data_IF_496038479519
#
_entry.id   IF_496038479519
#
_cell.length_a   1.000
_cell.length_b   1.000
_cell.length_c   1.000
_cell.angle_alpha   90.00
_cell.angle_beta   90.00
_cell.angle_gamma   90.00
#
_symmetry.space_group_name_H-M   'P 1'
#
loop_
_entity.id
_entity.type
_entity.pdbx_description
1 polymer ?
#
# COMPACT_ATOMS: atom_id res chain seq x y z
N UNK A 1 11.83 46.21 37.93
CA UNK A 1 10.93 45.13 37.84
C UNK A 1 10.35 44.86 37.03
N UNK A 2 9.93 43.94 36.12
CA UNK A 2 9.15 43.58 35.04
C UNK A 2 9.05 42.86 33.71
N UNK A 3 10.51 42.22 33.69
CA UNK A 3 11.19 41.95 31.88
C UNK A 3 11.05 40.16 32.42
N UNK A 4 10.59 39.57 33.18
CA UNK A 4 11.40 37.92 33.01
C UNK A 4 10.22 37.15 32.55
N UNK A 5 9.01 37.60 32.27
CA UNK A 5 7.86 36.58 32.56
C UNK A 5 7.55 36.18 31.02
N UNK A 6 8.30 37.21 29.42
CA UNK A 6 8.10 36.64 28.54
C UNK A 6 8.31 35.33 27.44
N UNK A 7 9.49 35.52 28.03
CA UNK A 7 10.95 34.83 27.14
C UNK A 7 10.11 33.27 27.80
N UNK A 8 10.00 32.75 28.49
CA UNK A 8 9.45 31.55 29.44
C UNK A 8 8.68 30.53 28.56
N UNK A 9 7.54 31.39 27.61
CA UNK A 9 6.52 31.02 27.14
C UNK A 9 6.70 30.74 25.29
N UNK A 10 7.97 31.07 24.85
CA UNK A 10 8.33 30.50 23.44
C UNK A 10 9.51 29.91 23.70
N UNK A 11 10.16 29.33 24.26
CA UNK A 11 10.91 28.22 25.10
C UNK A 11 10.46 26.59 25.01
N UNK A 12 9.25 26.69 25.55
CA UNK A 12 8.46 25.61 25.60
C UNK A 12 7.70 25.46 24.59
N UNK A 13 7.04 26.75 24.16
CA UNK A 13 6.69 26.21 22.49
C UNK A 13 7.58 25.65 20.98
N UNK A 14 8.65 26.27 21.42
CA UNK A 14 10.39 25.93 20.84
C UNK A 14 10.50 24.73 21.06
N UNK A 15 10.47 24.09 22.38
CA UNK A 15 10.94 22.71 22.41
C UNK A 15 9.65 21.70 22.35
N UNK A 16 8.64 22.04 22.04
CA UNK A 16 7.11 21.43 21.42
C UNK A 16 7.30 21.13 20.24
N UNK A 17 7.51 21.72 19.37
CA UNK A 17 7.63 21.99 18.29
C UNK A 17 8.88 21.09 17.35
N UNK A 18 10.14 21.42 18.35
CA UNK A 18 11.56 20.13 18.24
C UNK A 18 11.27 18.99 18.56
N UNK A 19 10.43 18.64 19.72
CA UNK A 19 10.11 17.05 20.21
C UNK A 19 8.87 16.57 18.98
N UNK A 20 8.22 17.41 18.15
CA UNK A 20 6.94 16.77 17.58
C UNK A 20 7.75 16.45 16.02
N UNK A 21 8.91 17.97 15.56
CA UNK A 21 9.96 17.67 14.97
C UNK A 21 10.50 16.75 14.74
N UNK A 22 11.48 15.83 15.91
CA UNK A 22 11.98 15.04 16.05
C UNK A 22 11.33 13.75 15.86
N UNK A 23 10.39 13.33 16.14
CA UNK A 23 9.25 12.02 15.99
C UNK A 23 9.23 11.58 14.29
N UNK A 24 9.22 12.73 13.67
CA UNK A 24 9.47 12.16 12.34
C UNK A 24 10.61 11.50 11.31
N UNK A 25 11.44 11.34 11.93
CA UNK A 25 12.73 10.31 11.59
C UNK A 25 12.22 8.83 11.58
N UNK A 26 11.48 8.05 11.34
CA UNK A 26 11.80 6.77 10.94
C UNK A 26 12.69 5.96 9.88
N UNK A 27 14.15 6.61 10.44
CA UNK A 27 15.15 6.12 9.70
C UNK A 27 15.64 4.57 10.24
N UNK A 28 15.14 3.41 10.20
CA UNK A 28 15.80 2.51 10.05
C UNK A 28 16.26 1.94 8.71
N UNK A 29 16.99 1.94 8.08
CA UNK A 29 17.63 1.61 6.62
C UNK A 29 17.75 0.17 7.06
N UNK A 30 16.61 -1.16 6.63
CA UNK A 30 16.41 -2.54 6.58
C UNK A 30 16.51 -2.16 4.77
N UNK A 31 17.43 -3.12 4.47
CA UNK A 31 17.41 -3.40 2.92
C UNK A 31 16.13 -4.14 2.43
N UNK A 32 15.49 -3.15 1.61
CA UNK A 32 14.29 -3.38 0.94
C UNK A 32 14.06 -5.25 0.62
N UNK A 33 13.19 -5.43 1.13
CA UNK A 33 13.04 -7.24 0.54
C UNK A 33 12.42 -7.36 -1.00
N UNK A 34 13.30 -7.75 -1.86
CA UNK A 34 12.72 -7.90 -2.96
C UNK A 34 12.03 -9.56 -3.62
N UNK A 35 11.06 -9.06 -4.19
CA UNK A 35 10.43 -10.11 -4.74
C UNK A 35 10.18 -10.51 -6.56
N UNK A 36 9.97 -11.82 -6.73
CA UNK A 36 10.31 -11.81 -8.31
C UNK A 36 9.39 -12.96 -8.84
N UNK A 37 8.56 -12.77 -9.70
CA UNK A 37 7.86 -13.75 -10.14
C UNK A 37 8.65 -14.84 -11.08
N UNK A 38 8.93 -16.28 -10.95
CA UNK A 38 9.92 -17.08 -11.56
C UNK A 38 9.73 -17.64 -12.50
N UNK A 39 8.44 -18.23 -12.32
CA UNK A 39 7.87 -19.31 -12.94
C UNK A 39 6.72 -19.66 -12.66
N UNK A 40 5.71 -19.87 -14.03
CA UNK A 40 4.37 -20.45 -13.74
C UNK A 40 4.34 -21.90 -14.91
N UNK A 41 3.32 -22.15 -14.14
CA UNK A 41 3.29 -24.06 -14.65
C UNK A 41 1.84 -24.18 -14.17
N UNK A 42 1.29 -25.57 -15.24
CA UNK A 42 -0.44 -25.65 -15.29
C UNK A 42 -0.52 -26.60 -13.33
N UNK A 43 -1.68 -26.07 -13.01
CA UNK A 43 -2.01 -26.71 -12.00
C UNK A 43 -3.83 -27.35 -12.35
N UNK A 44 -3.80 -28.69 -12.83
CA UNK A 44 -5.20 -28.99 -13.09
C UNK A 44 -5.54 -28.74 -14.33
N UNK A 45 -6.98 -28.94 -14.38
CA UNK A 45 -7.70 -28.22 -15.26
C UNK A 45 -8.14 -27.01 -15.28
N UNK A 46 -8.13 -26.23 -14.62
CA UNK A 46 -8.83 -24.58 -13.88
C UNK A 46 -8.05 -23.71 -13.19
N UNK A 47 -6.92 -23.89 -13.24
CA UNK A 47 -5.73 -23.36 -12.51
C UNK A 47 -4.30 -23.17 -12.93
N UNK A 48 -3.30 -22.47 -12.37
CA UNK A 48 -1.91 -22.53 -12.61
C UNK A 48 -1.13 -22.13 -11.81
N UNK A 49 0.05 -22.59 -11.25
CA UNK A 49 0.63 -22.41 -10.11
C UNK A 49 1.53 -21.29 -10.60
N UNK A 50 2.04 -20.59 -9.45
CA UNK A 50 2.68 -19.25 -9.74
C UNK A 50 4.05 -19.34 -8.53
N UNK A 51 5.04 -19.18 -8.72
CA UNK A 51 6.21 -19.42 -8.03
C UNK A 51 7.36 -17.70 -7.80
N UNK A 52 7.07 -17.56 -6.47
CA UNK A 52 7.61 -16.29 -6.35
C UNK A 52 8.66 -16.48 -5.46
N UNK A 53 9.69 -16.04 -5.72
CA UNK A 53 11.27 -16.10 -4.90
C UNK A 53 11.27 -14.51 -4.38
N UNK A 54 12.16 -14.45 -3.22
CA UNK A 54 12.21 -13.59 -2.57
C UNK A 54 13.74 -13.38 -2.00
N UNK A 55 13.92 -12.03 -1.82
CA UNK A 55 15.68 -11.77 -1.20
C UNK A 55 15.97 -12.73 0.24
N UNK A 56 14.49 -12.99 0.49
CA UNK A 56 14.79 -12.97 2.16
C UNK A 56 13.75 -14.85 1.74
N UNK A 57 14.30 -15.99 2.03
CA UNK A 57 13.78 -16.75 1.58
C UNK A 57 12.14 -17.50 2.32
N UNK A 58 12.01 -17.25 3.44
CA UNK A 58 10.49 -17.41 4.12
C UNK A 58 9.56 -16.57 3.77
N UNK A 59 9.70 -15.75 2.88
CA UNK A 59 9.01 -14.82 2.63
C UNK A 59 8.53 -15.30 1.03
N UNK A 60 9.47 -15.89 0.25
CA UNK A 60 8.72 -16.40 -1.25
C UNK A 60 7.54 -17.64 -0.70
N UNK A 61 7.64 -18.01 -2.18
CA UNK A 61 6.14 -19.11 -2.20
C UNK A 61 5.68 -19.24 -2.86
N UNK A 62 4.70 -20.07 -2.92
CA UNK A 62 3.63 -20.15 -4.61
C UNK A 62 2.23 -20.03 -4.22
N UNK A 63 1.48 -19.67 -5.16
CA UNK A 63 0.41 -19.47 -5.05
C UNK A 63 -0.42 -20.19 -6.40
N UNK A 64 -1.89 -20.47 -6.37
CA UNK A 64 -2.88 -20.66 -7.15
C UNK A 64 -3.87 -19.59 -7.91
N UNK A 65 -4.00 -19.66 -9.16
CA UNK A 65 -4.28 -18.82 -9.47
C UNK A 65 -5.04 -19.26 -10.51
N UNK A 66 -6.80 -19.11 -10.33
CA UNK A 66 -7.51 -19.33 -11.51
C UNK A 66 -7.65 -18.73 -13.44
N UNK A 67 -8.08 -19.32 -13.93
CA UNK A 67 -8.31 -18.92 -15.94
C UNK A 67 -8.53 -17.20 -15.39
N UNK A 68 -9.18 -17.14 -14.92
CA UNK A 68 -9.58 -15.75 -14.83
C UNK A 68 -8.81 -14.48 -14.53
N UNK A 69 -7.92 -14.89 -13.71
CA UNK A 69 -6.73 -14.31 -12.88
C UNK A 69 -7.14 -14.47 -11.51
N UNK A 70 -7.82 -14.47 -11.00
CA UNK A 70 -7.94 -14.28 -9.51
C UNK A 70 -7.28 -15.43 -8.54
N UNK A 71 -6.22 -14.80 -7.99
CA UNK A 71 -5.42 -16.02 -6.59
C UNK A 71 -6.79 -16.57 -6.14
N UNK A 72 -6.13 -17.80 -5.66
CA UNK A 72 -7.40 -18.72 -5.06
C UNK A 72 -6.53 -19.13 -3.42
N UNK A 73 -5.13 -19.27 -3.47
CA UNK A 73 -4.44 -19.20 -2.60
C UNK A 73 -2.96 -19.85 -2.71
N UNK A 74 -2.33 -19.42 -1.40
CA UNK A 74 -0.65 -20.54 -1.33
C UNK A 74 -1.29 -22.12 -2.21
N UNK A 75 -0.14 -22.29 -2.91
CA UNK A 75 0.12 -23.80 -3.20
C UNK A 75 1.18 -24.41 -2.69
N UNK A 76 0.96 -25.50 -2.41
CA UNK A 76 1.98 -26.76 -1.88
C UNK A 76 2.38 -27.35 -2.87
N UNK A 77 2.20 -27.63 -4.02
CA UNK A 77 2.47 -27.92 -5.44
C UNK A 77 4.00 -27.51 -5.29
N UNK A 78 4.52 -28.72 -5.85
CA UNK A 78 6.28 -28.44 -6.05
C UNK A 78 6.04 -28.55 -7.56
N UNK A 79 6.77 -27.51 -8.06
CA UNK A 79 6.87 -27.21 -9.59
C UNK A 79 8.28 -28.96 -10.06
N UNK A 80 7.36 -29.76 -10.93
CA UNK A 80 8.49 -30.92 -10.73
C UNK A 80 8.53 -31.28 -12.56
N UNK A 81 8.09 -29.90 -13.17
CA UNK A 81 8.39 -29.80 -14.29
C UNK A 81 9.45 -28.19 -14.43
N UNK A 82 10.12 -28.53 -15.42
CA UNK A 82 10.76 -27.10 -16.01
C UNK A 82 10.10 -26.43 -16.66
N UNK A 83 10.33 -24.91 -15.80
CA UNK A 83 9.29 -23.40 -16.43
C UNK A 83 9.65 -23.54 -17.68
N UNK A 84 8.58 -23.88 -18.65
CA UNK A 84 8.28 -23.55 -20.01
C UNK A 84 8.53 -22.32 -20.77
N UNK A 85 9.58 -22.14 -21.56
CA UNK A 85 9.76 -20.60 -22.61
C UNK A 85 8.37 -20.49 -23.89
N UNK A 86 7.66 -21.52 -23.72
CA UNK A 86 6.75 -20.92 -24.96
C UNK A 86 5.70 -22.22 -24.80
N UNK A 87 4.55 -22.08 -25.42
CA UNK A 87 3.18 -22.84 -25.43
C UNK A 87 1.94 -22.55 -26.03
N UNK A 88 1.57 -23.01 -26.70
CA UNK A 88 0.26 -23.16 -28.09
C UNK A 88 -0.97 -23.72 -27.36
N UNK A 89 -2.03 -22.73 -27.77
CA UNK A 89 -3.25 -22.71 -27.73
C UNK A 89 -3.92 -23.29 -29.19
N UNK A 90 -4.44 -24.28 -29.83
CA UNK A 90 -4.60 -25.02 -31.39
C UNK A 90 -3.22 -24.41 -32.31
N UNK A 91 -3.38 -23.58 -32.73
CA UNK A 91 -2.92 -22.95 -33.95
C UNK A 91 -1.88 -21.74 -33.38
N UNK A 92 -1.94 -21.30 -32.66
CA UNK A 92 -1.34 -19.96 -31.62
C UNK A 92 -0.28 -20.12 -30.99
N UNK A 93 0.78 -19.99 -30.78
CA UNK A 93 1.84 -20.67 -30.11
C UNK A 93 2.55 -18.78 -29.42
N UNK A 94 2.45 -19.58 -28.26
CA UNK A 94 3.41 -18.01 -27.31
C UNK A 94 4.58 -18.40 -27.11
N UNK A 95 5.35 -17.42 -27.15
CA UNK A 95 7.18 -17.26 -26.42
C UNK A 95 7.47 -16.55 -25.70
N UNK A 96 7.79 -16.63 -24.99
CA UNK A 96 9.01 -15.48 -23.99
C UNK A 96 10.53 -15.53 -24.26
N UNK A 97 10.64 -14.09 -24.89
CA UNK A 97 12.37 -13.55 -24.62
C UNK A 97 12.56 -13.12 -23.50
N UNK A 98 13.86 -14.09 -23.41
CA UNK A 98 14.90 -14.31 -22.26
C UNK A 98 15.53 -12.81 -22.35
N UNK A 99 15.85 -11.65 -21.21
CA UNK A 99 16.47 -10.81 -21.49
C UNK A 99 15.66 -9.33 -21.47
N UNK A 100 14.32 -10.08 -21.91
CA UNK A 100 13.49 -8.62 -22.72
C UNK A 100 11.68 -8.73 -21.56
N UNK A 101 11.23 -8.29 -21.02
CA UNK A 101 9.46 -7.92 -20.82
C UNK A 101 9.25 -8.08 -22.43
N UNK A 102 9.05 -9.41 -22.71
CA UNK A 102 8.42 -9.63 -24.14
C UNK A 102 7.69 -10.66 -24.12
N UNK A 103 6.66 -10.86 -25.07
CA UNK A 103 5.94 -12.28 -25.35
C UNK A 103 5.51 -11.97 -27.05
N UNK A 104 6.56 -12.86 -27.71
CA UNK A 104 5.77 -13.37 -28.81
C UNK A 104 5.16 -14.09 -29.22
N UNK A 105 4.26 -14.27 -30.20
CA UNK A 105 2.77 -14.74 -31.13
C UNK A 105 3.27 -15.51 -32.25
N UNK A 106 3.22 -16.47 -32.77
CA UNK A 106 3.23 -16.57 -33.88
C UNK A 106 2.71 -17.70 -33.86
N UNK A 107 2.34 -18.88 -35.47
CA UNK A 107 2.46 -20.22 -35.76
C UNK A 107 3.59 -20.82 -36.58
N UNK A 108 3.47 -22.25 -36.71
CA UNK A 108 4.54 -22.69 -37.35
C UNK A 108 4.52 -22.03 -38.63
N UNK A 109 3.75 -21.84 -39.42
CA UNK A 109 3.83 -20.95 -41.00
C UNK A 109 3.96 -19.44 -40.84
N UNK A 110 3.69 -18.54 -39.79
CA UNK A 110 3.66 -16.85 -40.12
C UNK A 110 4.37 -16.22 -39.30
N UNK A 111 5.99 -17.16 -38.89
CA UNK A 111 7.27 -16.92 -38.40
C UNK A 111 5.94 -16.16 -36.74
N UNK A 112 7.61 -15.14 -36.07
CA UNK A 112 7.29 -14.93 -34.64
C UNK A 112 6.91 -13.10 -35.17
N UNK A 113 6.01 -12.61 -34.39
CA UNK A 113 5.58 -11.25 -33.82
C UNK A 113 5.35 -11.01 -32.75
N UNK A 114 5.63 -9.72 -32.12
CA UNK A 114 5.54 -9.28 -30.57
C UNK A 114 3.89 -9.19 -30.54
N UNK A 115 3.86 -10.06 -29.31
CA UNK A 115 1.98 -9.85 -28.99
C UNK A 115 2.18 -9.14 -27.68
N UNK A 116 3.00 -8.55 -26.93
CA UNK A 116 3.54 -7.64 -25.71
C UNK A 116 4.85 -7.45 -25.35
N UNK A 117 4.82 -6.42 -24.93
CA UNK A 117 6.40 -5.81 -24.69
C UNK A 117 6.94 -4.94 -23.89
N UNK A 118 7.34 -4.21 -22.45
CA UNK A 118 7.76 -3.27 -22.31
C UNK A 118 8.92 -2.54 -22.68
N UNK A 119 8.94 -1.67 -23.40
CA UNK A 119 10.26 -1.56 -23.69
C UNK A 119 10.52 0.56 -23.57
N UNK A 120 11.97 0.86 -23.74
CA UNK A 120 12.00 2.65 -24.36
C UNK A 120 11.97 3.16 -22.68
N UNK A 121 11.21 4.11 -22.84
CA UNK A 121 10.64 4.77 -21.64
C UNK A 121 9.63 4.35 -20.47
N UNK A 122 9.39 3.30 -21.03
CA UNK A 122 8.21 2.05 -20.07
C UNK A 122 9.30 1.70 -19.44
N UNK A 123 10.21 1.12 -19.89
CA UNK A 123 11.29 0.41 -19.09
C UNK A 123 12.61 0.66 -18.22
N UNK A 124 12.92 1.97 -19.13
CA UNK A 124 13.39 2.61 -17.99
C UNK A 124 12.97 3.34 -16.55
N UNK A 125 11.40 3.85 -16.58
CA UNK A 125 10.39 4.08 -15.09
C UNK A 125 10.60 2.98 -14.92
N UNK A 126 10.08 1.89 -15.42
CA UNK A 126 9.87 0.56 -14.79
C UNK A 126 11.42 0.36 -14.07
N UNK A 127 12.40 0.22 -14.75
CA UNK A 127 13.35 -0.21 -14.07
C UNK A 127 14.10 0.93 -12.89
N UNK A 128 14.00 2.10 -12.96
CA UNK A 128 13.94 3.25 -11.71
C UNK A 128 12.97 2.83 -10.41
N UNK A 129 12.38 2.65 -10.37
CA UNK A 129 10.94 2.22 -9.53
C UNK A 129 11.44 1.37 -8.32
N UNK A 130 12.55 0.25 -9.01
CA UNK A 130 12.87 -0.62 -8.32
C UNK A 130 14.12 -0.60 -7.84
N UNK A 131 14.13 -0.45 -5.89
CA UNK A 131 15.28 -0.64 -5.12
C UNK A 131 15.67 -1.77 -5.82
N UNK A 132 17.70 -1.47 -5.94
CA UNK A 132 18.66 -2.53 -5.60
C UNK A 132 18.29 -3.65 -6.54
N UNK A 133 17.72 -3.27 -7.63
CA UNK A 133 17.24 -4.12 -9.45
C UNK A 133 18.55 -4.88 -9.83
N UNK A 134 20.01 -4.56 -9.62
CA UNK A 134 21.17 -5.07 -10.15
C UNK A 134 20.76 -5.37 -11.90
N UNK A 135 21.21 -6.20 -12.53
CA UNK A 135 21.17 -6.26 -13.79
C UNK A 135 19.72 -6.33 -14.09
N UNK A 136 18.97 -5.83 -15.01
CA UNK A 136 17.76 -5.17 -15.80
C UNK A 136 17.21 -6.59 -16.41
N UNK A 137 18.13 -7.19 -16.95
CA UNK A 137 17.79 -7.53 -18.36
C UNK A 137 17.49 -9.38 -17.64
N UNK A 138 18.25 -9.38 -16.22
CA UNK A 138 18.38 -10.83 -15.38
C UNK A 138 16.93 -10.86 -14.69
N UNK A 139 16.44 -9.12 -14.32
CA UNK A 139 15.22 -9.30 -12.89
C UNK A 139 14.05 -8.83 -13.50
N UNK A 140 14.07 -7.83 -15.20
CA UNK A 140 13.03 -7.96 -15.26
C UNK A 140 12.98 -8.33 -17.11
N UNK A 141 12.41 -9.44 -16.64
CA UNK A 141 12.59 -10.43 -18.03
C UNK A 141 11.29 -11.53 -17.94
N UNK A 142 10.64 -12.03 -18.86
CA UNK A 142 10.07 -12.79 -18.97
C UNK A 142 10.85 -14.08 -19.09
N UNK A 143 10.36 -15.00 -18.33
CA UNK A 143 10.93 -16.21 -18.31
C UNK A 143 10.35 -17.70 -18.28
N UNK A 144 9.13 -17.59 -17.85
CA UNK A 144 8.32 -18.93 -18.64
C UNK A 144 6.85 -17.90 -18.49
N UNK A 145 5.89 -19.39 -19.49
CA UNK A 145 4.87 -18.69 -20.09
C UNK A 145 4.14 -20.75 -19.90
N UNK A 146 2.65 -19.82 -19.25
CA UNK A 146 1.48 -21.06 -19.84
C UNK A 146 0.58 -20.43 -20.72
N UNK A 147 -0.45 -21.47 -21.77
CA UNK A 147 -0.94 -21.27 -22.20
C UNK A 147 -2.37 -22.17 -22.30
N UNK A 148 -3.25 -21.58 -21.88
CA UNK A 148 -4.82 -22.62 -21.31
C UNK A 148 -5.75 -22.20 -22.24
N UNK A 149 -6.04 -22.98 -23.39
CA UNK A 149 -7.36 -23.15 -23.45
C UNK A 149 -8.92 -23.26 -22.78
N UNK A 150 -9.39 -22.31 -22.79
CA UNK A 150 -10.94 -22.40 -22.48
C UNK A 150 -12.25 -22.27 -23.25
N UNK A 151 -13.48 -21.97 -22.56
CA UNK A 151 -14.23 -21.94 -23.41
C UNK A 151 -14.04 -20.14 -23.95
N UNK A 152 -14.43 -20.12 -25.23
CA UNK A 152 -14.01 -19.07 -26.42
C UNK A 152 -12.95 -18.74 -26.83
N UNK A 153 -11.62 -19.11 -26.31
CA UNK A 153 -10.53 -19.36 -26.79
C UNK A 153 -9.50 -19.76 -25.86
N UNK A 154 -8.45 -19.15 -25.75
CA UNK A 154 -7.28 -19.46 -24.70
C UNK A 154 -6.91 -17.89 -23.52
N UNK A 155 -6.20 -18.31 -22.74
CA UNK A 155 -5.59 -17.42 -21.67
C UNK A 155 -4.03 -17.84 -21.28
N UNK A 156 -3.63 -16.64 -21.27
CA UNK A 156 -1.55 -16.66 -21.07
C UNK A 156 -1.52 -16.49 -19.95
N UNK A 157 -0.62 -16.60 -18.89
CA UNK A 157 0.14 -16.52 -18.23
C UNK A 157 1.61 -16.20 -18.69
N UNK A 158 2.16 -15.16 -17.99
CA UNK A 158 3.95 -15.30 -18.00
C UNK A 158 4.31 -14.20 -17.12
N UNK A 159 5.37 -15.42 -16.23
CA UNK A 159 6.38 -14.86 -15.08
C UNK A 159 7.05 -14.02 -15.85
N UNK A 160 7.27 -12.50 -15.54
CA UNK A 160 7.94 -11.02 -16.03
C UNK A 160 8.88 -10.89 -14.74
N UNK A 161 9.63 -12.11 -13.99
CA UNK A 161 10.42 -11.07 -12.69
C UNK A 161 10.00 -10.26 -11.87
N UNK A 162 10.60 -9.33 -11.59
CA UNK A 162 10.16 -8.26 -10.76
C UNK A 162 9.08 -7.27 -11.16
N UNK A 163 8.67 -7.68 -12.43
CA UNK A 163 7.01 -6.74 -12.78
C UNK A 163 6.13 -7.84 -12.62
N UNK A 164 6.25 -9.28 -12.11
CA UNK A 164 5.22 -9.89 -11.58
C UNK A 164 4.95 -10.71 -12.53
N UNK A 165 2.95 -10.92 -12.47
CA UNK A 165 2.58 -12.14 -12.97
C UNK A 165 1.59 -11.41 -14.34
N UNK A 166 2.19 -11.32 -15.38
CA UNK A 166 1.32 -11.12 -16.74
C UNK A 166 0.17 -12.16 -17.17
N UNK A 167 -1.23 -11.08 -17.57
CA UNK A 167 -1.69 -12.40 -17.90
C UNK A 167 -2.52 -12.01 -19.41
N UNK A 168 -2.77 -12.42 -20.05
CA UNK A 168 -3.72 -12.18 -21.28
C UNK A 168 -5.07 -12.71 -21.03
N UNK A 169 -6.19 -12.21 -21.26
CA UNK A 169 -7.67 -12.62 -21.25
C UNK A 169 -8.12 -13.07 -22.64
N UNK A 170 -9.56 -13.96 -22.47
CA UNK A 170 -9.61 -14.69 -23.64
C UNK A 170 -10.16 -13.56 -25.17
N UNK A 171 -10.11 -12.26 -24.79
CA UNK A 171 -10.65 -11.25 -25.51
C UNK A 171 -9.68 -11.06 -25.89
N UNK A 172 -7.92 -11.14 -25.59
CA UNK A 172 -6.71 -11.12 -26.05
C UNK A 172 -5.92 -9.45 -25.69
N UNK A 173 -6.68 -9.15 -24.38
CA UNK A 173 -5.86 -8.26 -23.73
C UNK A 173 -4.93 -8.67 -22.65
N UNK A 174 -4.04 -7.56 -22.47
CA UNK A 174 -2.92 -8.06 -21.63
C UNK A 174 -3.30 -7.30 -19.93
N UNK A 175 -2.99 -7.84 -19.13
CA UNK A 175 -3.23 -7.49 -17.69
C UNK A 175 -1.54 -7.73 -16.94
N UNK A 176 -0.95 -6.49 -16.43
CA UNK A 176 0.10 -6.82 -15.34
C UNK A 176 -0.54 -6.96 -13.86
N UNK A 177 -0.90 -8.25 -13.72
CA UNK A 177 -1.26 -8.47 -12.48
C UNK A 177 -0.30 -8.08 -11.14
N UNK A 178 0.84 -8.25 -11.27
CA UNK A 178 1.70 -7.64 -10.47
C UNK A 178 2.44 -9.28 -9.31
N UNK A 179 2.44 -9.01 -8.73
CA UNK A 179 3.25 -10.01 -7.15
C UNK A 179 2.25 -10.64 -6.53
N UNK A 180 1.85 -11.89 -6.88
CA UNK A 180 0.59 -12.62 -5.86
C UNK A 180 1.34 -12.41 -4.37
N UNK A 181 0.73 -11.70 -3.20
CA UNK A 181 0.64 -11.78 -1.71
C UNK A 181 0.42 -12.87 -1.54
N UNK A 182 0.47 -12.93 0.57
CA UNK A 182 -0.52 -13.28 1.39
C UNK A 182 -0.34 -12.30 2.54
N UNK A 183 -1.33 -12.50 3.21
CA UNK A 183 -1.67 -12.09 4.49
C UNK A 183 -2.76 -12.10 5.18
N UNK A 184 -3.73 -10.69 5.80
CA UNK A 184 -4.97 -10.85 5.76
C UNK A 184 -5.83 -11.22 4.72
N UNK A 185 -5.31 -11.48 3.11
CA UNK A 185 -5.88 -12.33 2.32
C UNK A 185 -5.10 -12.51 1.19
N UNK A 186 -5.52 -12.35 -0.13
CA UNK A 186 -4.61 -12.98 -1.48
C UNK A 186 -4.95 -11.93 -1.74
N UNK A 187 -3.82 -10.77 -2.27
CA UNK A 187 -3.91 -9.76 -3.20
C UNK A 187 -2.85 -10.02 -3.98
N UNK A 188 -3.17 -9.33 -5.47
CA UNK A 188 -1.53 -8.51 -6.30
C UNK A 188 -1.06 -7.89 -5.68
N UNK A 189 0.11 -7.76 -5.50
CA UNK A 189 1.02 -6.10 -5.03
C UNK A 189 0.63 -5.54 -6.29
N UNK A 190 0.11 -4.31 -6.70
CA UNK A 190 -0.06 -3.74 -7.69
C UNK A 190 1.47 -3.14 -8.50
N UNK A 191 1.63 -3.72 -9.82
CA UNK A 191 2.77 -3.49 -10.46
C UNK A 191 3.09 -1.83 -10.85
N UNK A 192 4.89 -1.66 -10.56
CA UNK A 192 4.91 0.27 -10.30
C UNK A 192 4.61 0.29 -12.31
N UNK A 193 4.08 1.54 -12.15
CA UNK A 193 3.24 2.64 -13.13
C UNK A 193 4.30 2.45 -14.42
N UNK A 194 3.94 2.35 -15.05
CA UNK A 194 4.68 2.65 -16.97
C UNK A 194 4.62 3.83 -17.12
N UNK A 195 5.57 4.36 -17.51
CA UNK A 195 5.60 5.95 -18.31
C UNK A 195 4.94 6.26 -19.28
N UNK A 196 4.03 5.80 -20.21
CA UNK A 196 2.60 6.04 -20.80
C UNK A 196 1.52 5.96 -20.02
N UNK A 197 1.49 5.47 -18.55
CA UNK A 197 -0.01 5.74 -17.86
C UNK A 197 0.02 7.45 -16.88
N UNK A 198 -0.93 8.02 -17.19
CA UNK A 198 -1.38 9.25 -16.51
C UNK A 198 -1.10 9.54 -15.05
N UNK A 199 -0.49 10.45 -14.56
CA UNK A 199 0.02 10.41 -13.25
C UNK A 199 -1.25 10.10 -12.50
N UNK A 200 -1.23 9.62 -11.13
CA UNK A 200 -2.49 9.34 -9.84
C UNK A 200 -3.09 10.79 -10.05
N UNK A 201 -4.16 10.38 -9.58
CA UNK A 201 -4.96 11.57 -9.19
C UNK A 201 -4.46 11.50 -7.89
N UNK A 202 -3.57 12.52 -8.02
CA UNK A 202 -3.26 13.42 -6.30
C UNK A 202 -4.25 13.89 -5.22
N UNK A 203 -4.31 13.28 -4.08
CA UNK A 203 -5.49 13.09 -3.22
C UNK A 203 -4.86 14.23 -2.28
N UNK A 204 -3.75 15.32 -2.61
CA UNK A 204 -2.79 16.11 -1.44
C UNK A 204 -4.17 17.14 -1.37
N UNK A 205 -4.80 17.84 -2.38
CA UNK A 205 -5.66 18.43 -2.09
C UNK A 205 -6.85 18.10 -1.18
N UNK A 206 -7.56 16.97 -1.13
CA UNK A 206 -8.48 16.58 -0.62
C UNK A 206 -7.69 16.11 1.26
N UNK A 207 -6.71 15.55 1.05
CA UNK A 207 -6.22 15.48 2.22
C UNK A 207 -6.22 17.01 3.42
N UNK A 208 -5.34 18.39 2.46
CA UNK A 208 -5.45 19.10 2.83
C UNK A 208 -6.74 20.14 3.20
N UNK A 209 -7.83 19.59 2.26
CA UNK A 209 -9.58 20.12 2.80
C UNK A 209 -9.65 19.62 3.87
N UNK A 210 -9.70 18.02 4.11
CA UNK A 210 -10.20 17.45 5.36
C UNK A 210 -9.47 18.30 6.26
N UNK A 211 -7.86 18.30 6.46
CA UNK A 211 -7.54 18.68 7.48
C UNK A 211 -8.11 20.20 7.76
N UNK A 212 -8.04 20.72 6.93
CA UNK A 212 -8.67 22.48 6.99
C UNK A 212 -10.05 22.59 7.50
N UNK A 213 -10.74 21.58 7.67
CA UNK A 213 -12.00 21.19 8.29
C UNK A 213 -12.17 21.01 9.35
N UNK A 214 -10.96 20.19 9.36
CA UNK A 214 -10.52 19.39 10.82
C UNK A 214 -10.09 20.45 12.33
N UNK A 215 -9.12 21.67 11.42
CA UNK A 215 -8.88 22.37 12.24
C UNK A 215 -9.75 23.24 12.30
N UNK A 216 -10.40 23.99 11.34
CA UNK A 216 -12.07 24.80 11.31
C UNK A 216 -12.86 24.25 12.76
N UNK A 217 -13.24 22.84 12.84
CA UNK A 217 -14.37 22.67 13.98
C UNK A 217 -13.37 22.45 15.18
N UNK A 218 -12.49 22.15 15.19
CA UNK A 218 -11.62 22.50 16.47
C UNK A 218 -10.90 24.11 17.08
N UNK A 219 -11.22 24.99 16.07
CA UNK A 219 -11.31 26.25 16.69
C UNK A 219 -12.52 26.70 16.81
N UNK A 220 -13.79 26.37 16.02
CA UNK A 220 -14.82 26.74 16.33
C UNK A 220 -15.15 26.07 17.70
N UNK A 221 -14.81 24.81 17.92
CA UNK A 221 -14.87 24.20 19.33
C UNK A 221 -14.18 24.56 20.61
N UNK A 222 -13.39 25.22 20.18
CA UNK A 222 -12.03 25.84 21.17
C UNK A 222 -13.11 27.12 20.98
N UNK A 223 -13.72 28.21 20.72
CA UNK A 223 -14.03 29.28 20.95
C UNK A 223 -15.77 29.16 21.72
N UNK A 224 -15.92 28.32 21.66
CA UNK A 224 -17.24 28.16 22.14
C UNK A 224 -17.28 27.43 23.84
N UNK A 225 -16.07 26.98 23.34
CA UNK A 225 -15.33 25.97 25.48
C UNK A 225 -14.80 27.60 26.01
N UNK A 226 -13.75 28.21 25.02
CA UNK A 226 -13.38 29.49 25.66
C UNK A 226 -14.10 30.86 26.64
N UNK A 227 -15.50 30.39 25.88
CA UNK A 227 -16.65 30.95 26.58
C UNK A 227 -17.11 30.27 28.11
N UNK A 228 -16.44 29.68 28.61
CA UNK A 228 -17.16 28.72 29.59
C UNK A 228 -15.39 28.43 29.98
N UNK A 229 -14.88 28.45 29.94
CA UNK A 229 -13.25 27.39 31.18
C UNK A 229 -12.73 28.36 32.01
N UNK A 230 -12.27 28.17 32.89
CA UNK A 230 -11.40 28.60 34.23
C UNK A 230 -10.27 27.80 33.50
N UNK A 231 -9.16 28.24 34.12
CA UNK A 231 -7.63 27.55 34.17
C UNK A 231 -7.14 26.53 34.32
N UNK A 232 -8.65 25.42 34.62
CA UNK A 232 -7.79 23.91 34.88
C UNK A 232 -7.90 23.11 33.53
N UNK A 233 -8.33 23.53 32.54
CA UNK A 233 -8.42 22.55 31.80
C UNK A 233 -7.59 22.74 30.33
N UNK A 234 -6.82 23.52 30.64
CA UNK A 234 -5.45 23.79 29.16
C UNK A 234 -4.67 22.55 29.52
N UNK A 235 -4.35 21.64 30.86
CA UNK A 235 -3.64 20.54 31.28
C UNK A 235 -4.23 19.64 30.95
N UNK A 236 -4.91 19.28 30.57
CA UNK A 236 -6.22 18.07 29.79
C UNK A 236 -6.04 17.89 28.09
N UNK A 237 -6.08 19.20 27.53
CA UNK A 237 -5.69 19.21 26.37
C UNK A 237 -4.42 19.11 25.95
N UNK A 238 -3.48 19.78 26.64
CA UNK A 238 -2.21 19.45 26.11
C UNK A 238 -1.67 18.08 26.44
N UNK A 239 -2.18 17.22 27.72
CA UNK A 239 -2.18 15.94 27.54
C UNK A 239 -2.73 15.06 26.70
N UNK A 240 -3.56 15.08 26.17
CA UNK A 240 -4.44 13.90 25.53
C UNK A 240 -3.18 14.78 23.85
N UNK A 241 -3.16 15.48 23.17
CA UNK A 241 -2.52 15.45 22.41
C UNK A 241 -0.47 15.16 22.80
N UNK A 242 0.04 15.20 23.96
CA UNK A 242 1.42 14.48 23.86
C UNK A 242 1.22 12.81 24.18
N UNK A 243 0.07 12.10 24.70
CA UNK A 243 -0.40 10.95 24.20
C UNK A 243 -0.79 10.64 23.20
N UNK A 244 -2.14 11.19 22.35
CA UNK A 244 -1.85 10.52 20.96
C UNK A 244 -0.83 10.88 20.16
N UNK A 245 0.56 12.06 20.56
CA UNK A 245 1.69 11.76 19.41
C UNK A 245 2.50 10.40 19.83
N UNK A 246 2.44 10.09 21.30
CA UNK A 246 3.35 9.26 21.28
C UNK A 246 2.66 7.72 20.97
N UNK A 247 0.85 7.73 20.79
CA UNK A 247 0.37 6.59 20.31
C UNK A 247 0.91 6.72 18.64
N UNK A 248 1.07 7.36 18.22
CA UNK A 248 0.81 7.37 16.69
C UNK A 248 2.71 7.36 16.07
N UNK A 249 3.50 7.56 17.37
CA UNK A 249 5.00 7.32 17.12
C UNK A 249 4.79 5.82 17.23
N UNK A 250 4.69 4.96 18.31
CA UNK A 250 4.33 3.46 18.55
C UNK A 250 3.72 2.40 16.99
N UNK A 251 2.79 2.98 17.15
CA UNK A 251 2.28 2.49 15.48
C UNK A 251 3.31 2.09 14.59
N UNK A 252 4.24 3.26 14.28
CA UNK A 252 5.30 3.32 13.22
C UNK A 252 5.86 2.18 13.48
N UNK A 253 6.21 1.58 14.69
CA UNK A 253 7.53 1.05 14.92
C UNK A 253 7.14 -0.64 15.09
N UNK A 254 6.00 -0.98 14.42
CA UNK A 254 5.15 -2.30 14.64
C UNK A 254 5.39 -3.31 13.46
N UNK A 255 6.19 -3.74 12.62
CA UNK A 255 6.43 -4.33 11.01
C UNK A 255 5.14 -5.16 11.11
N UNK A 256 4.36 -4.44 9.71
CA UNK A 256 3.46 -5.75 9.16
C UNK A 256 2.34 -4.89 9.67
N UNK A 257 1.97 -4.09 10.46
CA UNK A 257 0.54 -3.30 10.14
C UNK A 257 0.56 -2.36 8.82
N UNK A 258 -0.17 -3.31 7.56
CA UNK A 258 -0.70 -2.53 6.56
C UNK A 258 -1.38 -1.54 6.11
N UNK A 259 -1.48 -0.42 5.13
CA UNK A 259 -1.61 0.60 5.22
C UNK A 259 -3.24 0.37 6.01
N UNK A 260 -4.13 -0.39 6.68
CA UNK A 260 -5.11 0.05 7.51
C UNK A 260 -4.85 0.06 8.86
N UNK A 261 -4.41 -0.13 9.93
CA UNK A 261 -4.03 0.32 11.24
C UNK A 261 -3.86 1.83 11.29
N UNK A 262 -3.17 2.43 10.56
CA UNK A 262 -2.81 4.11 10.68
C UNK A 262 -4.07 4.60 10.30
N UNK A 263 -4.94 4.71 9.74
CA UNK A 263 -6.12 4.88 8.90
C UNK A 263 -7.35 4.77 10.17
N UNK A 264 -7.09 3.55 10.99
CA UNK A 264 -8.34 2.86 11.92
C UNK A 264 -7.76 3.69 13.33
N UNK A 265 -6.33 3.99 13.62
CA UNK A 265 -5.87 4.44 14.81
C UNK A 265 -6.05 5.75 14.67
N UNK A 266 -5.80 6.08 13.25
CA UNK A 266 -6.11 8.05 13.24
C UNK A 266 -7.75 8.09 13.42
N UNK A 267 -8.47 7.34 13.11
CA UNK A 267 -10.33 7.51 13.27
C UNK A 267 -10.67 6.85 15.13
N UNK A 268 -9.59 6.18 15.46
CA UNK A 268 -10.08 6.01 16.70
C UNK A 268 -9.40 7.02 17.47
N UNK A 269 -8.38 7.49 16.83
CA UNK A 269 -7.65 8.41 17.70
C UNK A 269 -8.90 9.85 17.53
N UNK A 270 -9.07 10.26 16.56
CA UNK A 270 -9.83 11.33 16.16
C UNK A 270 -11.49 11.04 16.52
N UNK A 271 -11.87 9.64 17.13
CA UNK A 271 -13.15 9.58 17.57
C UNK A 271 -12.68 9.85 19.37
N UNK A 272 -11.90 9.63 19.58
CA UNK A 272 -11.13 9.65 21.36
C UNK A 272 -11.23 10.79 21.16
N UNK A 273 -10.26 11.75 20.65
CA UNK A 273 -10.51 12.94 20.73
C UNK A 273 -12.04 13.83 21.31
N UNK A 274 -12.61 13.30 20.09
CA UNK A 274 -14.18 13.99 20.09
C UNK A 274 -14.98 13.73 21.16
N UNK A 275 -15.10 12.53 21.44
CA UNK A 275 -15.81 11.67 22.64
C UNK A 275 -14.99 12.19 24.35
N UNK A 276 -14.05 12.26 24.54
CA UNK A 276 -13.75 13.25 25.19
C UNK A 276 -13.85 15.18 25.19
N UNK A 277 -14.18 15.37 24.11
CA UNK A 277 -13.89 16.84 23.95
C UNK A 277 -15.26 16.70 24.24
N UNK A 278 -16.44 16.30 24.40
CA UNK A 278 -17.89 15.89 24.28
C UNK A 278 -18.30 15.89 25.49
N UNK A 279 -17.78 15.01 26.19
CA UNK A 279 -17.69 14.51 27.74
C UNK A 279 -17.62 16.22 28.61
N UNK A 280 -16.44 16.30 28.50
CA UNK A 280 -15.99 17.64 28.71
C UNK A 280 -16.95 18.78 28.82
N UNK A 281 -17.67 18.99 28.04
CA UNK A 281 -18.35 19.69 27.57
C UNK A 281 -19.81 19.41 28.45
N UNK A 282 -20.73 17.99 28.22
CA UNK A 282 -21.22 17.92 28.82
C UNK A 282 -21.46 17.90 30.63
N UNK A 283 -20.73 17.16 31.25
CA UNK A 283 -20.05 17.32 32.43
C UNK A 283 -19.69 18.53 33.15
N UNK A 284 -19.51 19.24 32.22
CA UNK A 284 -19.56 21.45 32.62
C UNK A 284 -20.68 21.60 32.41
N UNK A 285 -21.58 21.23 32.16
CA UNK A 285 -22.85 21.72 32.07
C UNK A 285 -23.52 21.65 33.51
N UNK A 286 -23.73 20.24 33.88
CA UNK A 286 -24.45 19.81 34.93
C UNK A 286 -23.89 20.18 36.19
N UNK A 287 -23.22 21.58 36.79
CA UNK A 287 -22.66 21.73 37.61
C UNK A 287 -23.28 23.19 37.94
N UNK A 288 -23.77 23.61 37.29
CA UNK A 288 -24.61 25.65 37.20
C UNK A 288 -25.83 25.45 37.90
N UNK A 289 -26.97 24.61 37.90
CA UNK A 289 -28.24 24.53 38.56
C UNK A 289 -28.18 23.60 39.86
N UNK A 290 -28.16 23.81 41.02
CA UNK A 290 -28.59 24.03 42.07
C UNK A 290 -27.31 24.76 43.36
N UNK A 291 -28.28 25.80 43.49
CA UNK A 291 -28.78 26.63 45.15
C UNK A 291 -28.58 28.14 45.33
N UNK A 292 -29.95 28.10 45.82
CA UNK A 292 -30.46 29.10 46.79
C UNK A 292 -31.69 28.76 47.81
N UNK A 293 -31.76 28.32 48.48
CA UNK A 293 -32.88 28.69 49.50
C UNK A 293 -33.55 29.96 49.95
N UNK A 294 -34.49 30.37 49.94
CA UNK A 294 -35.00 31.51 50.13
C UNK A 294 -35.66 30.86 51.52
N UNK A 295 -35.31 31.63 52.61
CA UNK A 295 -35.43 31.77 53.71
C UNK A 295 -36.44 32.64 54.23
N UNK A 296 -37.71 32.88 54.60
CA UNK A 296 -38.57 33.53 55.14
C UNK A 296 -39.06 33.60 55.82
#
# INVERSE_FOLDING_TARGET
MGSHSVAMRWERVALTLLLVGGLAACGRSAEPVTYEVTEVDESGSDRVTVRVESSVPERGGRWEVELDGRIVGASVRVFLVRPQPSGCAVRTCYRVVPGLLRVESGGDVTGWTTAWEITGADYDRLAADYPALGDRAEHLSSRSIVVREVAGGHVVFVANGRDGLLYRSVNGLWHRLGIPRGGEGWYFEEPPRLASEPPPADPSWVVAVLVAVMLGVAGLLMMVVRRRWRAYDIGLTAGTAVVGGLLSYFACQVPGAGMFPAAMYAVLLISAIVVVGLLVVLLGVGRGSATAPVHG
#
